data_IF_202162488576
#
_entry.id   IF_202162488576
#
_cell.length_a   1.000
_cell.length_b   1.000
_cell.length_c   1.000
_cell.angle_alpha   90.00
_cell.angle_beta   90.00
_cell.angle_gamma   90.00
#
_symmetry.space_group_name_H-M   'P 1'
#
loop_
_entity.id
_entity.type
_entity.pdbx_description
1 polymer ?
#
# COMPACT_ATOMS: atom_id res chain seq x y z
N UNK A 1 8.77 8.37 -8.94
CA UNK A 1 8.78 9.07 -9.78
C UNK A 1 8.20 7.86 -10.85
N UNK A 2 9.33 6.88 -11.29
CA UNK A 2 9.32 5.97 -12.29
C UNK A 2 8.14 4.91 -12.34
N UNK A 3 8.20 4.47 -11.13
CA UNK A 3 6.32 3.84 -10.73
C UNK A 3 5.29 4.50 -11.64
N UNK A 4 4.93 5.48 -10.78
CA UNK A 4 3.86 6.63 -10.80
C UNK A 4 3.84 6.67 -12.76
N UNK A 5 5.02 6.90 -13.38
CA UNK A 5 4.91 7.18 -15.13
C UNK A 5 4.55 5.93 -15.33
N UNK A 6 5.46 4.29 -15.28
CA UNK A 6 4.72 3.34 -15.86
C UNK A 6 3.12 2.71 -15.59
N UNK A 7 2.79 3.05 -14.26
CA UNK A 7 1.29 3.15 -14.51
C UNK A 7 0.28 4.08 -15.21
N UNK A 8 0.90 4.96 -16.20
CA UNK A 8 0.14 5.19 -17.01
C UNK A 8 0.33 4.64 -18.07
N UNK A 9 1.23 3.91 -18.14
CA UNK A 9 1.91 3.15 -19.79
C UNK A 9 0.55 1.70 -20.44
N UNK A 10 0.41 2.08 -21.79
CA UNK A 10 -0.03 1.10 -21.95
C UNK A 10 -0.65 -0.07 -22.04
N UNK A 11 0.97 -0.72 -21.53
CA UNK A 11 0.84 -2.42 -21.06
C UNK A 11 0.41 -2.87 -19.61
N UNK A 12 0.20 -1.43 -18.73
CA UNK A 12 -0.56 -1.95 -17.32
C UNK A 12 -1.65 -1.25 -17.51
N UNK A 13 -2.64 -2.29 -16.31
CA UNK A 13 -3.52 -1.99 -15.71
C UNK A 13 -3.96 -2.28 -14.55
N UNK A 14 -4.62 -1.56 -14.03
CA UNK A 14 -4.72 -1.56 -12.44
C UNK A 14 -5.86 -2.55 -12.13
N UNK A 15 -6.61 -2.90 -13.17
CA UNK A 15 -7.82 -4.43 -12.92
C UNK A 15 -7.08 -5.27 -13.03
N UNK A 16 -5.70 -5.65 -13.77
CA UNK A 16 -5.00 -6.75 -13.88
C UNK A 16 -4.05 -7.00 -12.76
N UNK A 17 -4.29 -8.11 -11.96
CA UNK A 17 -3.61 -8.28 -10.27
C UNK A 17 -2.33 -8.53 -10.88
N UNK A 18 -1.92 -9.55 -11.62
CA UNK A 18 -0.56 -9.69 -11.99
C UNK A 18 0.56 -8.35 -12.55
N UNK A 19 -0.14 -7.45 -13.47
CA UNK A 19 0.62 -5.96 -13.50
C UNK A 19 0.78 -5.03 -11.99
N UNK A 20 -0.21 -5.58 -11.42
CA UNK A 20 -0.21 -4.68 -10.00
C UNK A 20 0.92 -5.31 -9.22
N UNK A 21 1.14 -6.80 -9.34
CA UNK A 21 1.83 -7.03 -8.28
C UNK A 21 3.79 -6.67 -8.64
N UNK A 22 3.48 -6.85 -10.33
CA UNK A 22 4.44 -6.67 -11.04
C UNK A 22 5.61 -5.42 -10.54
N UNK A 23 4.16 -4.32 -10.80
CA UNK A 23 5.05 -2.83 -10.66
C UNK A 23 4.69 -2.26 -8.96
N UNK A 24 3.50 -2.53 -8.04
CA UNK A 24 3.27 -1.90 -7.05
C UNK A 24 3.77 -2.92 -6.26
N UNK A 25 3.47 -4.29 -5.86
CA UNK A 25 4.41 -5.43 -5.00
C UNK A 25 5.46 -5.22 -5.26
N UNK A 26 6.17 -5.28 -6.54
CA UNK A 26 7.87 -5.64 -6.53
C UNK A 26 8.43 -3.95 -5.81
N UNK A 27 7.77 -2.84 -5.95
CA UNK A 27 8.25 -1.06 -5.43
C UNK A 27 8.17 -1.76 -4.37
N UNK A 28 6.86 -2.02 -3.60
CA UNK A 28 6.93 -1.79 -2.09
C UNK A 28 7.68 -3.36 -1.28
N UNK A 29 7.98 -4.10 -1.80
CA UNK A 29 8.23 -5.42 -1.37
C UNK A 29 9.70 -5.51 -1.41
N UNK A 30 10.21 -5.29 -2.48
CA UNK A 30 11.81 -5.43 -3.32
C UNK A 30 12.62 -4.46 -3.34
N UNK A 31 11.64 -2.67 -3.95
CA UNK A 31 12.83 -1.96 -3.59
C UNK A 31 12.61 -0.81 -2.25
N UNK A 32 13.28 -1.53 -1.15
CA UNK A 32 12.52 -1.12 0.72
C UNK A 32 13.54 0.31 0.38
N UNK A 33 14.39 0.48 -0.02
CA UNK A 33 15.42 1.94 -0.35
C UNK A 33 14.25 3.28 -0.66
N UNK A 34 13.32 2.85 -1.41
CA UNK A 34 12.90 3.79 -1.96
C UNK A 34 11.16 3.78 -1.47
N UNK A 35 11.07 2.63 -1.21
CA UNK A 35 9.36 2.70 -0.53
C UNK A 35 9.96 3.11 0.83
N UNK A 36 10.96 2.97 2.07
CA UNK A 36 11.35 3.24 3.12
C UNK A 36 11.42 4.84 2.91
N UNK A 37 11.44 5.46 2.30
CA UNK A 37 12.00 6.89 1.52
C UNK A 37 11.85 8.12 3.25
N UNK A 38 12.67 8.47 3.63
CA UNK A 38 12.59 9.14 4.93
C UNK A 38 11.11 10.00 5.12
N UNK A 39 10.72 10.38 4.07
CA UNK A 39 9.96 11.56 3.71
C UNK A 39 8.21 10.45 3.54
N UNK A 40 8.34 9.55 3.73
CA UNK A 40 7.01 8.92 3.58
C UNK A 40 6.22 8.89 2.34
N UNK A 41 7.24 8.75 1.33
CA UNK A 41 6.15 9.24 -0.31
C UNK A 41 6.01 7.64 -0.46
N UNK A 42 6.66 6.78 -0.11
CA UNK A 42 6.65 5.23 -0.63
C UNK A 42 4.87 4.73 -0.29
N UNK A 43 4.81 5.29 1.12
CA UNK A 43 3.98 4.49 2.04
C UNK A 43 2.42 5.20 1.44
N UNK A 44 2.53 6.72 1.42
CA UNK A 44 1.46 7.26 1.27
C UNK A 44 0.98 6.89 -0.39
N UNK A 45 1.87 6.51 -1.27
CA UNK A 45 2.02 6.39 -2.77
C UNK A 45 1.01 4.66 -2.62
N UNK A 46 1.52 3.87 -1.62
CA UNK A 46 1.03 2.57 -1.34
C UNK A 46 -0.14 2.79 -0.55
N UNK A 47 -0.61 3.72 0.09
CA UNK A 47 -2.06 3.84 0.61
C UNK A 47 -3.02 4.25 -0.39
N UNK A 48 -2.33 5.25 -1.23
CA UNK A 48 -3.15 5.94 -2.21
C UNK A 48 -3.85 4.69 -3.19
N UNK A 49 -3.22 3.84 -3.62
CA UNK A 49 -3.52 2.86 -4.77
C UNK A 49 -4.66 1.69 -3.72
N UNK A 50 -4.10 1.54 -2.10
CA UNK A 50 -4.84 0.78 -1.62
C UNK A 50 -6.45 0.73 -1.90
N UNK A 51 -6.21 2.02 -1.37
CA UNK A 51 -7.98 3.11 -1.41
C UNK A 51 -8.47 3.00 -2.92
N UNK A 52 -7.66 2.87 -4.01
CA UNK A 52 -8.12 3.24 -5.12
C UNK A 52 -8.58 1.73 -5.30
N UNK A 53 -7.71 0.67 -5.05
CA UNK A 53 -7.83 -0.73 -5.37
C UNK A 53 -8.99 -1.44 -4.70
N UNK A 54 -9.35 -0.79 -2.99
CA UNK A 54 -10.43 -1.18 -2.67
C UNK A 54 -12.29 -0.97 -3.12
N UNK A 55 -12.42 -0.12 -3.60
CA UNK A 55 -13.06 -0.13 -4.34
C UNK A 55 -13.22 -1.13 -5.99
N UNK A 56 -12.07 -1.70 -6.52
CA UNK A 56 -12.08 -2.22 -7.48
C UNK A 56 -11.71 -3.79 -7.58
N UNK A 57 -11.00 -4.16 -6.64
CA UNK A 57 -10.70 -5.42 -6.30
C UNK A 57 -10.18 -5.58 -5.15
N UNK A 58 -10.53 -5.62 -3.82
CA UNK A 58 -10.56 -5.61 -2.67
C UNK A 58 -9.77 -6.83 -2.31
N UNK A 59 -9.61 -8.02 -3.17
CA UNK A 59 -8.65 -9.76 -2.97
C UNK A 59 -7.46 -8.67 -3.07
N UNK A 60 -7.09 -7.75 -4.28
CA UNK A 60 -5.39 -7.20 -4.43
C UNK A 60 -5.17 -6.16 -3.43
N UNK A 61 -5.87 -5.68 -3.17
CA UNK A 61 -5.79 -4.33 -2.36
C UNK A 61 -5.23 -4.90 -0.75
N UNK A 62 -6.28 -6.28 -0.52
CA UNK A 62 -5.31 -6.88 1.08
C UNK A 62 -3.91 -7.04 0.55
N UNK A 63 -3.68 -7.88 -0.57
CA UNK A 63 -2.40 -8.10 -0.75
C UNK A 63 -1.25 -7.07 -0.94
N UNK A 64 -2.02 -6.19 -1.04
CA UNK A 64 -0.69 -4.77 -1.34
C UNK A 64 -0.08 -4.23 0.35
N UNK A 65 -0.87 -4.73 1.16
CA UNK A 65 -0.92 -4.17 2.24
C UNK A 65 0.42 -4.85 3.22
N UNK A 66 0.68 -5.97 2.59
CA UNK A 66 1.79 -6.75 3.57
C UNK A 66 3.12 -5.90 4.00
N UNK A 67 3.23 -4.74 3.06
CA UNK A 67 4.76 -4.14 3.28
C UNK A 67 4.48 -2.79 4.39
N UNK A 68 3.22 -2.39 4.17
CA UNK A 68 2.24 -1.68 5.66
C UNK A 68 2.25 -2.51 7.07
N UNK A 69 1.96 -3.40 6.95
CA UNK A 69 1.74 -4.13 8.21
C UNK A 69 2.99 -4.20 9.09
N UNK A 70 4.06 -4.11 8.93
CA UNK A 70 5.11 -4.69 9.31
C UNK A 70 5.62 -3.43 9.64
N UNK A 71 5.14 -2.19 10.18
CA UNK A 71 5.54 -1.09 10.39
C UNK A 71 6.59 -1.22 11.75
N UNK A 72 5.75 -1.87 12.84
CA UNK A 72 6.91 -2.40 14.02
C UNK A 72 8.11 -2.79 14.08
N UNK A 73 8.41 -3.51 13.01
CA UNK A 73 9.94 -2.95 12.79
C UNK A 73 11.01 -2.41 12.55
N UNK A 74 10.27 -1.29 12.21
CA UNK A 74 11.16 -0.19 11.70
C UNK A 74 11.63 0.50 13.00
N UNK A 75 12.48 1.75 12.49
CA UNK A 75 12.44 3.11 13.37
C UNK A 75 11.33 3.57 14.19
N UNK A 76 11.36 4.05 14.99
CA UNK A 76 10.32 4.99 15.50
C UNK A 76 9.27 6.39 14.54
N UNK A 77 10.49 7.13 13.72
CA UNK A 77 10.12 7.78 12.56
C UNK A 77 9.49 7.04 11.17
N UNK A 78 9.66 6.17 11.42
CA UNK A 78 8.77 5.30 10.04
C UNK A 78 7.96 4.50 10.58
N UNK A 79 7.51 4.19 11.57
CA UNK A 79 6.72 3.55 12.18
C UNK A 79 5.20 4.41 12.03
N UNK A 80 5.57 5.79 12.93
CA UNK A 80 4.48 6.95 12.28
C UNK A 80 4.30 7.31 11.10
N UNK A 81 5.23 7.53 10.76
CA UNK A 81 4.53 7.34 8.80
C UNK A 81 3.31 6.66 8.34
N UNK A 82 4.09 5.11 8.49
CA UNK A 82 3.53 3.66 8.19
C UNK A 82 2.48 3.90 8.92
N UNK A 83 1.99 3.86 10.05
CA UNK A 83 1.09 3.72 11.23
C UNK A 83 -0.10 5.01 10.57
N UNK A 84 0.61 6.19 10.26
CA UNK A 84 -0.60 7.36 10.17
C UNK A 84 -1.18 7.20 8.30
N UNK A 85 -0.61 6.14 7.81
CA UNK A 85 -0.78 5.45 6.42
C UNK A 85 -1.81 4.69 6.69
N UNK A 86 -2.00 3.15 7.54
CA UNK A 86 -3.01 2.45 8.22
C UNK A 86 -4.36 3.24 8.64
N UNK A 87 -3.72 4.32 9.02
CA UNK A 87 -5.21 5.20 10.21
C UNK A 87 -5.74 6.02 8.66
N UNK A 88 -5.17 6.08 7.27
CA UNK A 88 -5.48 7.18 6.98
C UNK A 88 -6.39 5.80 5.96
N UNK A 89 -6.01 4.66 5.54
CA UNK A 89 -6.49 3.56 4.80
C UNK A 89 -8.03 3.81 5.89
N UNK A 90 -7.89 3.03 6.89
CA UNK A 90 -9.13 2.75 7.82
C UNK A 90 -9.99 4.05 7.47
N UNK A 91 -9.75 5.16 7.89
CA UNK A 91 -10.92 6.44 7.88
C UNK A 91 -11.26 6.74 6.29
N UNK A 92 -10.92 5.93 5.03
CA UNK A 92 -11.23 6.46 3.99
C UNK A 92 -12.21 5.73 3.28
N UNK A 93 -13.23 5.56 4.02
CA UNK A 93 -14.66 5.47 4.03
C UNK A 93 -15.41 3.80 4.13
N UNK A 94 -15.99 3.87 2.89
CA UNK A 94 -16.61 2.17 3.02
C UNK A 94 -15.32 1.10 2.63
N UNK A 95 -14.64 0.23 3.54
CA UNK A 95 -13.34 -0.54 3.11
C UNK A 95 -14.36 -1.85 3.24
N UNK A 96 -13.67 -2.83 1.93
CA UNK A 96 -14.23 -4.80 2.38
C UNK A 96 -14.00 -4.64 3.61
N UNK A 97 -14.51 -5.97 3.57
CA UNK A 97 -14.22 -7.14 4.83
C UNK A 97 -12.45 -7.13 5.14
N UNK A 98 -11.91 -7.78 3.66
CA UNK A 98 -11.06 -8.00 3.83
C UNK A 98 -9.80 -7.01 4.11
N UNK A 99 -10.16 -5.78 3.38
CA UNK A 99 -9.02 -4.59 3.83
C UNK A 99 -8.88 -3.97 5.55
N UNK A 100 -10.40 -4.10 5.53
CA UNK A 100 -10.71 -3.61 7.31
C UNK A 100 -10.24 -4.46 8.36
N UNK A 101 -10.14 -6.53 8.40
CA UNK A 101 -9.62 -7.10 9.01
C UNK A 101 -7.92 -6.50 8.64
N UNK A 102 -7.53 -6.36 7.52
CA UNK A 102 -5.71 -6.67 7.68
C UNK A 102 -5.29 -5.29 7.94
N UNK A 103 -6.10 -4.27 7.82
CA UNK A 103 -5.76 -3.06 8.69
C UNK A 103 -5.94 -2.57 9.49
N UNK A 104 -7.38 -3.11 10.32
CA UNK A 104 -7.49 -3.21 11.86
C UNK A 104 -7.03 -4.05 13.05
N UNK A 105 -6.22 -5.39 12.33
CA UNK A 105 -5.36 -6.54 12.88
C UNK A 105 -4.56 -5.77 13.22
N UNK A 106 -3.60 -5.35 11.61
CA UNK A 106 -2.27 -4.14 11.95
C UNK A 106 -2.25 -3.01 12.88
N UNK A 107 -3.07 -2.39 13.34
CA UNK A 107 -3.11 -1.85 14.19
C UNK A 107 -3.28 -1.64 15.63
N UNK A 108 -3.68 -2.81 16.10
CA UNK A 108 -4.08 -3.49 17.00
C UNK A 108 -3.45 -4.08 17.77
N UNK A 109 -2.34 -5.15 17.28
CA UNK A 109 -1.97 -5.81 17.15
C UNK A 109 -0.18 -4.59 17.74
#
# INVERSE_FOLDING_TARGET
QRVQELMKHPAFSIRNPNKVRALIGAFAGQNLVNFHAADGSGYRFLADLVIELNALNPQIASRQLAPLTRWRKYDSARQALMKAELERILASGKLSADVYEVVSKSLAE
#
